data_IF_237660516036
#
_entry.id   IF_237660516036
#
_cell.length_a   1.000
_cell.length_b   1.000
_cell.length_c   1.000
_cell.angle_alpha   90.00
_cell.angle_beta   90.00
_cell.angle_gamma   90.00
#
_symmetry.space_group_name_H-M   'P 1'
#
loop_
_entity.id
_entity.type
_entity.pdbx_description
1 polymer ?
#
# COMPACT_ATOMS: atom_id res chain seq x y z
N UNK A 1 4.11 17.56 -5.52
CA UNK A 1 3.12 16.86 -6.28
C UNK A 1 3.29 16.42 -7.30
N UNK A 2 3.86 15.05 -8.23
CA UNK A 2 3.95 15.18 -9.05
C UNK A 2 2.74 14.11 -9.50
N UNK A 3 2.05 14.88 -10.14
CA UNK A 3 0.09 14.33 -10.26
C UNK A 3 0.00 13.60 -10.62
N UNK A 4 0.79 12.55 -11.46
CA UNK A 4 0.68 11.58 -12.36
C UNK A 4 1.15 10.32 -12.35
N UNK A 5 1.97 9.88 -11.04
CA UNK A 5 2.51 8.55 -10.62
C UNK A 5 1.32 7.78 -9.87
N UNK A 6 0.15 8.10 -9.82
CA UNK A 6 -0.64 7.45 -9.11
C UNK A 6 -1.66 7.32 -10.19
N UNK A 7 -1.81 8.00 -11.07
CA UNK A 7 -2.20 7.48 -12.26
C UNK A 7 -2.87 6.22 -12.52
N UNK A 8 -4.23 5.16 -13.12
CA UNK A 8 -4.09 3.70 -13.37
C UNK A 8 -2.85 3.92 -14.76
N UNK A 9 -3.22 4.45 -15.88
CA UNK A 9 -2.25 4.54 -17.09
C UNK A 9 -0.59 5.39 -16.62
N UNK A 10 -0.34 5.00 -16.00
CA UNK A 10 1.25 6.13 -15.57
C UNK A 10 2.15 5.18 -15.34
N UNK A 11 1.85 3.98 -15.77
CA UNK A 11 2.75 2.77 -15.62
C UNK A 11 4.42 2.63 -16.30
N UNK A 12 4.45 3.30 -17.44
CA UNK A 12 5.81 3.98 -18.06
C UNK A 12 6.12 4.88 -17.63
N UNK A 13 5.94 5.43 -16.79
CA UNK A 13 5.88 7.25 -15.47
C UNK A 13 6.84 6.53 -14.52
N UNK A 14 6.46 5.25 -13.83
CA UNK A 14 6.65 4.43 -12.98
C UNK A 14 7.81 3.64 -13.50
N UNK A 15 8.14 3.34 -14.47
CA UNK A 15 8.97 2.74 -15.36
C UNK A 15 10.35 3.64 -15.28
N UNK A 16 10.20 4.64 -15.69
CA UNK A 16 11.34 5.62 -15.87
C UNK A 16 11.66 6.49 -14.82
N UNK A 17 10.76 6.75 -14.13
CA UNK A 17 10.82 7.69 -13.09
C UNK A 17 10.50 7.04 -11.57
N UNK A 18 11.12 6.12 -11.17
CA UNK A 18 10.62 5.04 -9.84
C UNK A 18 10.45 5.44 -8.98
N UNK A 19 11.99 6.29 -8.89
CA UNK A 19 12.47 7.29 -7.24
C UNK A 19 11.48 8.17 -7.02
N UNK A 20 11.29 9.04 -8.00
CA UNK A 20 10.22 10.24 -8.24
C UNK A 20 8.69 9.87 -8.11
N UNK A 21 8.64 8.75 -8.28
CA UNK A 21 7.13 8.38 -8.01
C UNK A 21 7.68 7.21 -6.70
N UNK A 22 7.88 7.45 -5.82
CA UNK A 22 7.89 6.63 -4.43
C UNK A 22 7.92 5.03 -4.49
N UNK A 23 8.22 4.54 -5.78
CA UNK A 23 8.74 3.10 -5.44
C UNK A 23 10.10 2.66 -4.55
N UNK A 24 11.00 3.49 -4.34
CA UNK A 24 11.49 3.15 -3.26
C UNK A 24 11.74 3.51 -2.19
N UNK A 25 10.27 4.36 -1.98
CA UNK A 25 10.16 5.29 -0.59
C UNK A 25 9.09 4.34 -0.16
N UNK A 26 9.42 4.07 1.20
CA UNK A 26 8.61 2.84 1.97
C UNK A 26 7.31 2.98 2.48
N UNK A 27 6.95 4.73 2.98
CA UNK A 27 6.20 5.58 3.00
C UNK A 27 5.36 6.13 2.29
N UNK A 28 5.56 5.74 1.06
CA UNK A 28 4.81 6.36 -0.41
C UNK A 28 3.79 5.78 0.05
N UNK A 29 2.69 6.73 -0.98
CA UNK A 29 1.13 5.53 -1.70
C UNK A 29 1.73 4.20 -1.89
N UNK A 30 1.26 3.42 -1.55
CA UNK A 30 1.41 1.98 -1.32
C UNK A 30 0.53 1.27 -3.04
N UNK A 31 -0.28 2.10 -3.42
CA UNK A 31 -1.53 2.33 -4.77
C UNK A 31 -0.22 2.45 -5.92
N UNK A 32 -0.12 0.92 -6.64
CA UNK A 32 0.65 1.53 -7.98
C UNK A 32 2.29 0.87 -7.77
N UNK A 33 3.08 0.53 -6.77
CA UNK A 33 4.02 0.56 -6.12
C UNK A 33 4.39 -0.90 -6.06
N UNK A 34 4.19 -1.83 -7.46
CA UNK A 34 4.37 -2.95 -7.52
C UNK A 34 5.47 -3.33 -8.69
N UNK A 35 5.79 -3.89 -9.22
CA UNK A 35 6.60 -4.20 -10.16
C UNK A 35 5.20 -4.78 -11.69
N UNK A 36 3.94 -5.41 -11.61
CA UNK A 36 3.05 -5.11 -12.92
C UNK A 36 3.23 -3.99 -13.06
N UNK A 37 2.98 -2.75 -12.15
CA UNK A 37 2.80 -1.54 -12.42
C UNK A 37 3.26 -0.65 -12.54
N UNK A 38 4.66 -1.21 -13.21
CA UNK A 38 5.87 -0.63 -13.77
C UNK A 38 7.00 -0.13 -12.49
N UNK A 39 6.89 -0.49 -11.44
CA UNK A 39 7.83 -0.31 -10.73
C UNK A 39 8.83 -1.26 -11.00
N UNK A 40 10.34 -0.80 -11.02
CA UNK A 40 11.45 -1.96 -11.57
C UNK A 40 12.43 -2.43 -10.06
N UNK A 41 12.58 -3.50 -10.25
CA UNK A 41 13.15 -4.57 -9.38
C UNK A 41 13.86 -3.73 -8.68
N UNK A 42 15.04 -3.06 -9.43
CA UNK A 42 15.89 -2.33 -8.81
C UNK A 42 15.52 -1.69 -7.35
N UNK A 43 14.31 -0.35 -7.19
CA UNK A 43 14.02 0.29 -6.85
C UNK A 43 13.02 -0.09 -5.62
N UNK A 44 12.28 -1.42 -6.35
CA UNK A 44 11.28 -2.39 -5.26
C UNK A 44 12.39 -3.38 -3.73
N UNK A 45 13.63 -3.21 -4.91
CA UNK A 45 14.49 -4.04 -3.93
C UNK A 45 15.26 -3.31 -2.86
N UNK A 46 15.28 -1.89 -2.59
CA UNK A 46 15.51 -0.67 -1.78
C UNK A 46 14.53 -0.40 -0.93
N UNK A 47 13.48 -0.93 -1.04
CA UNK A 47 12.35 -0.67 0.19
C UNK A 47 12.80 -1.18 1.55
N UNK A 48 13.11 -3.09 1.65
CA UNK A 48 13.28 -3.14 2.55
C UNK A 48 14.73 -2.40 3.48
N UNK A 49 15.69 -1.81 2.69
CA UNK A 49 16.61 -1.59 2.99
C UNK A 49 16.51 0.13 3.63
N UNK A 50 15.53 0.86 3.13
CA UNK A 50 14.88 1.77 3.87
C UNK A 50 14.05 1.22 5.27
N UNK A 51 13.58 0.20 5.15
CA UNK A 51 12.49 -0.46 6.65
C UNK A 51 13.06 -0.55 7.28
N UNK A 52 14.27 -1.63 7.67
CA UNK A 52 14.76 -1.66 8.30
C UNK A 52 15.05 -1.38 9.12
N UNK A 53 16.10 -0.08 9.39
CA UNK A 53 16.09 0.70 10.28
C UNK A 53 14.96 1.98 10.94
N UNK A 54 14.21 1.66 10.50
CA UNK A 54 12.96 2.19 10.62
C UNK A 54 12.06 1.68 12.30
N UNK A 55 11.39 3.42 12.64
CA UNK A 55 10.64 2.71 13.94
C UNK A 55 9.80 1.94 13.32
N UNK A 56 9.12 0.91 14.83
CA UNK A 56 7.95 -0.16 14.95
C UNK A 56 6.81 0.64 15.13
N UNK A 57 6.84 1.58 14.21
CA UNK A 57 5.44 2.46 14.84
C UNK A 57 4.63 2.44 13.68
N UNK A 58 3.42 2.27 13.53
CA UNK A 58 2.17 2.54 12.43
C UNK A 58 1.92 3.70 12.68
N UNK A 59 1.80 4.96 11.22
CA UNK A 59 1.63 6.22 10.90
C UNK A 59 -0.12 6.58 11.73
N UNK A 60 0.36 7.72 11.39
CA UNK A 60 -0.61 8.58 11.84
C UNK A 60 -2.02 8.26 11.13
N UNK A 61 -3.33 8.38 11.57
CA UNK A 61 -4.33 7.99 10.70
C UNK A 61 -4.43 9.29 9.66
N UNK A 62 -4.04 10.29 9.71
CA UNK A 62 -4.03 11.77 8.92
C UNK A 62 -2.98 11.49 8.19
N UNK A 63 -2.09 10.47 8.02
CA UNK A 63 -0.86 10.48 7.27
C UNK A 63 -1.14 10.39 5.69
N UNK A 64 -0.64 11.37 5.07
CA UNK A 64 -1.28 11.73 3.78
C UNK A 64 -1.22 10.49 2.76
N UNK A 65 -0.10 10.15 2.34
CA UNK A 65 0.24 8.10 1.78
C UNK A 65 -1.47 7.50 2.06
N UNK A 66 -1.39 7.34 3.63
CA UNK A 66 -2.43 6.67 4.35
C UNK A 66 -4.01 7.01 3.65
N UNK A 67 -3.92 8.51 3.68
CA UNK A 67 -5.74 8.91 3.14
C UNK A 67 -5.22 8.78 1.45
N UNK A 68 -4.06 9.38 0.98
CA UNK A 68 -4.40 9.09 -0.07
C UNK A 68 -4.98 7.65 -0.61
N UNK A 69 -4.06 6.32 -0.27
CA UNK A 69 -3.75 5.28 -0.84
C UNK A 69 -5.69 4.69 -1.01
N UNK A 70 -6.36 4.73 0.70
CA UNK A 70 -7.72 4.83 0.60
C UNK A 70 -8.56 5.59 0.03
N UNK A 71 -8.53 6.42 -0.91
CA UNK A 71 -9.56 7.75 -1.27
C UNK A 71 -9.44 6.84 -2.76
N UNK A 72 -8.08 6.60 -3.52
CA UNK A 72 -8.07 6.16 -4.58
C UNK A 72 -8.57 4.32 -5.04
N UNK A 73 -8.52 3.77 -3.82
CA UNK A 73 -8.53 2.41 -3.75
C UNK A 73 -10.00 1.75 -4.36
N UNK A 74 -11.14 2.01 -3.94
CA UNK A 74 -12.18 1.39 -4.45
C UNK A 74 -12.27 1.80 -6.04
N UNK A 75 -11.69 2.88 -6.59
CA UNK A 75 -11.64 2.59 -8.11
C UNK A 75 -10.50 2.30 -8.61
N UNK A 76 -9.33 2.10 -8.06
CA UNK A 76 -8.16 1.32 -8.83
C UNK A 76 -9.17 -0.60 -8.32
N UNK A 77 -9.82 -0.86 -7.42
CA UNK A 77 -10.25 -2.51 -7.83
C UNK A 77 -11.15 -2.18 -8.90
N UNK A 78 -11.56 -1.01 -8.93
CA UNK A 78 -12.68 -1.26 -10.15
C UNK A 78 -12.16 -1.50 -11.08
N UNK A 79 -11.12 -0.40 -11.37
CA UNK A 79 -10.38 -0.26 -12.65
C UNK A 79 -9.71 -1.76 -13.29
N UNK A 80 -9.04 -2.03 -11.94
CA UNK A 80 -8.16 -3.68 -12.31
C UNK A 80 -8.60 -4.46 -12.36
N UNK A 81 -9.85 -5.13 -11.28
CA UNK A 81 -10.29 -5.93 -10.99
C UNK A 81 -11.66 -6.25 -11.34
N UNK A 82 -11.94 -5.24 -12.23
CA UNK A 82 -13.73 -5.11 -12.68
C UNK A 82 -14.82 -5.83 -11.38
N UNK A 83 -14.54 -4.80 -10.10
CA UNK A 83 -15.11 -4.86 -9.13
C UNK A 83 -16.50 -4.06 -10.06
N UNK A 84 -17.52 -4.91 -9.17
CA UNK A 84 -19.18 -4.76 -9.46
C UNK A 84 -18.95 -3.73 -8.74
N UNK A 85 -20.62 -2.69 -9.22
CA UNK A 85 -21.18 -1.73 -8.05
C UNK A 85 -21.28 -2.27 -6.68
N UNK A 86 -21.48 -2.55 -6.39
CA UNK A 86 -22.39 -3.16 -5.28
C UNK A 86 -20.98 -3.74 -4.19
N UNK A 87 -19.89 -3.94 -5.05
CA UNK A 87 -18.42 -4.51 -4.23
C UNK A 87 -17.48 -2.88 -3.91
N UNK A 88 -17.65 -2.44 -5.14
CA UNK A 88 -17.25 -0.87 -5.06
C UNK A 88 -18.16 -0.08 -3.97
N UNK A 89 -19.03 -0.08 -3.73
CA UNK A 89 -20.02 0.10 -2.93
C UNK A 89 -19.34 -0.09 -1.21
N UNK A 90 -18.88 -1.65 -0.85
CA UNK A 90 -18.59 -2.22 -0.01
C UNK A 90 -16.74 -1.97 0.46
N UNK A 91 -16.51 -1.52 -0.78
CA UNK A 91 -14.99 -1.04 -1.05
C UNK A 91 -15.05 0.78 -0.04
N UNK A 92 -16.00 1.22 -0.93
CA UNK A 92 -15.76 2.52 -0.18
C UNK A 92 -16.08 3.07 1.54
N UNK A 93 -17.02 1.95 1.64
CA UNK A 93 -17.27 1.51 3.38
C UNK A 93 -16.08 1.20 4.23
N UNK A 94 -15.00 0.29 3.97
CA UNK A 94 -14.18 0.11 3.88
C UNK A 94 -13.07 1.00 4.34
N UNK A 95 -12.78 1.73 2.82
CA UNK A 95 -11.95 2.75 2.69
C UNK A 95 -12.34 4.16 3.85
N UNK A 96 -13.64 4.12 3.83
CA UNK A 96 -13.87 4.98 5.41
C UNK A 96 -13.49 4.96 6.71
N UNK A 97 -13.74 3.33 6.85
CA UNK A 97 -13.24 3.27 8.35
C UNK A 97 -11.87 2.76 8.72
N UNK A 98 -11.31 2.30 7.48
CA UNK A 98 -9.77 2.26 7.10
C UNK A 98 -9.34 3.81 7.45
N UNK A 99 -9.97 4.71 7.07
CA UNK A 99 -9.06 6.11 6.92
C UNK A 99 -9.73 7.02 8.56
N UNK A 100 -11.18 6.26 9.35
CA UNK A 100 -11.36 6.80 10.37
C UNK A 100 -10.42 5.90 11.59
N UNK A 101 -10.14 4.87 11.54
CA UNK A 101 -9.56 4.06 12.75
C UNK A 101 -8.29 4.14 12.34
N UNK A 102 -7.35 4.29 10.90
CA UNK A 102 -6.33 4.32 10.99
C UNK A 102 -5.74 2.18 10.53
N UNK A 103 -4.68 2.36 10.97
CA UNK A 103 -4.03 0.97 10.69
C UNK A 103 -3.99 -0.43 11.68
N UNK A 104 -4.60 0.45 13.06
CA UNK A 104 -5.10 -0.43 13.68
C UNK A 104 -6.76 -1.34 13.31
N UNK A 105 -7.21 -0.73 12.34
CA UNK A 105 -8.55 -1.53 11.47
C UNK A 105 -7.76 -2.49 10.86
N UNK A 106 -6.51 -2.50 10.50
CA UNK A 106 -6.15 -3.63 9.67
C UNK A 106 -6.00 -5.30 10.35
N UNK A 107 -6.60 -5.42 11.90
CA UNK A 107 -6.21 -5.98 12.59
C UNK A 107 -7.84 -6.87 12.48
N UNK A 108 -9.04 -5.52 12.05
CA UNK A 108 -10.11 -6.86 12.19
C UNK A 108 -10.59 -6.88 10.92
N UNK A 109 -10.03 -6.03 9.59
CA UNK A 109 -10.19 -6.01 8.42
C UNK A 109 -9.16 -6.82 8.07
N UNK A 110 -8.65 -8.05 8.02
CA UNK A 110 -7.18 -8.55 7.33
C UNK A 110 -7.11 -8.72 6.10
N UNK A 111 -7.85 -8.94 5.75
CA UNK A 111 -8.51 -9.07 3.73
C UNK A 111 -9.23 -8.44 3.21
N UNK A 112 -8.37 -8.45 1.91
CA UNK A 112 -9.01 -7.85 0.72
C UNK A 112 -10.19 -8.57 0.48
N UNK A 113 -11.25 -7.94 0.34
CA UNK A 113 -12.77 -9.06 -0.07
C UNK A 113 -13.05 -9.18 -1.32
N UNK A 114 -12.54 -8.70 -2.48
CA UNK A 114 -12.45 -9.69 -3.75
C UNK A 114 -11.11 -10.65 -4.07
N UNK A 115 -9.98 -10.47 -3.45
CA UNK A 115 -9.04 -11.10 -4.01
C UNK A 115 -8.74 -12.19 -3.00
N UNK A 116 -9.43 -11.71 -1.92
CA UNK A 116 -9.06 -12.53 -0.48
C UNK A 116 -7.58 -12.21 -0.22
N UNK A 117 -6.59 -10.90 -0.58
CA UNK A 117 -5.03 -11.03 -0.30
C UNK A 117 -5.54 -10.24 0.88
N UNK A 118 -3.95 -10.85 1.64
CA UNK A 118 -4.10 -10.34 3.24
C UNK A 118 -3.62 -8.69 2.92
N UNK A 119 -4.19 -7.23 3.28
CA UNK A 119 -3.89 -6.10 3.25
C UNK A 119 -2.27 -5.80 3.57
N UNK A 120 -2.29 -6.45 4.86
CA UNK A 120 -0.41 -5.94 5.47
C UNK A 120 0.58 -6.94 4.54
N UNK A 121 0.31 -7.76 3.50
CA UNK A 121 1.18 -8.32 2.55
C UNK A 121 1.44 -7.82 1.24
N UNK A 122 0.02 -6.90 0.55
CA UNK A 122 0.29 -6.28 -0.30
C UNK A 122 -0.52 -7.09 -1.71
N UNK A 123 -0.90 -6.71 -2.76
CA UNK A 123 -1.58 -7.62 -3.85
C UNK A 123 -0.22 -7.56 -5.13
N UNK A 124 0.30 -8.64 -5.14
CA UNK A 124 1.85 -8.14 -6.42
C UNK A 124 0.96 -7.36 -7.50
N UNK A 125 -0.01 -7.42 -7.97
CA UNK A 125 -0.45 -6.37 -9.17
C UNK A 125 -1.07 -5.32 -9.03
N UNK A 126 -1.52 -4.83 -7.67
CA UNK A 126 -2.06 -3.99 -7.03
C UNK A 126 -1.06 -2.91 -6.26
N UNK A 127 -0.91 -3.18 -5.19
CA UNK A 127 -0.44 -2.36 -4.16
C UNK A 127 0.61 -2.73 -3.16
N UNK A 128 1.73 -1.95 -3.07
CA UNK A 128 2.90 -2.59 -2.03
C UNK A 128 2.42 -3.34 -0.59
N UNK A 129 2.41 -4.17 0.20
CA UNK A 129 2.57 -4.22 1.32
C UNK A 129 2.53 -3.33 2.42
N UNK A 130 0.88 -3.26 3.11
CA UNK A 130 0.66 -2.23 4.05
C UNK A 130 1.53 -2.28 5.08
N UNK A 131 2.55 -3.18 5.53
CA UNK A 131 3.34 -3.65 6.87
C UNK A 131 4.17 -2.13 6.75
N UNK A 132 4.63 -1.63 5.22
CA UNK A 132 5.25 -0.36 4.92
C UNK A 132 4.96 0.56 5.94
N UNK A 133 3.32 0.74 6.20
CA UNK A 133 2.93 1.96 7.04
C UNK A 133 2.76 1.93 8.27
N UNK A 134 2.12 0.37 8.44
CA UNK A 134 1.91 -0.09 9.69
C UNK A 134 2.48 -1.16 10.51
N UNK A 135 3.70 -1.14 10.27
CA UNK A 135 4.24 -2.15 10.39
C UNK A 135 3.75 -2.94 11.97
N UNK A 136 3.71 -1.96 13.03
CA UNK A 136 3.02 -2.43 14.57
C UNK A 136 2.06 -2.94 14.41
N UNK A 137 1.19 -2.87 13.57
CA UNK A 137 -0.07 -3.51 13.17
C UNK A 137 0.35 -5.28 12.25
N UNK A 138 0.60 -4.97 11.62
CA UNK A 138 1.21 -6.04 10.63
C UNK A 138 2.18 -6.71 10.75
N UNK A 139 3.44 -6.34 11.30
CA UNK A 139 4.43 -7.41 11.45
C UNK A 139 4.68 -8.50 12.94
N UNK A 140 4.70 -9.90 12.32
CA UNK A 140 4.88 -10.76 13.30
C UNK A 140 5.87 -11.49 12.87
N UNK A 141 7.13 -10.66 12.99
CA UNK A 141 8.64 -11.22 13.11
C UNK A 141 9.34 -12.01 11.78
N UNK A 142 8.81 -11.91 10.39
CA UNK A 142 9.52 -12.99 9.33
C UNK A 142 9.01 -11.78 7.70
N UNK A 143 8.28 -10.66 8.01
CA UNK A 143 8.13 -9.84 6.71
C UNK A 143 9.43 -9.09 6.38
N UNK A 144 10.06 -9.50 5.07
CA UNK A 144 11.23 -8.20 4.87
C UNK A 144 11.07 -6.96 4.41
N UNK A 145 9.35 -6.90 4.74
CA UNK A 145 8.99 -5.25 4.86
C UNK A 145 8.69 -4.87 6.11
N UNK A 146 9.12 -5.30 7.26
CA UNK A 146 8.82 -4.95 8.64
C UNK A 146 10.77 -4.50 9.08
N UNK A 147 10.00 -2.93 9.77
CA UNK A 147 11.83 -2.75 10.49
C UNK A 147 12.00 -3.99 11.19
N UNK A 148 13.33 -4.04 11.79
CA UNK A 148 14.51 -4.88 12.42
C UNK A 148 13.66 -4.59 13.76
N UNK A 149 13.22 -3.54 14.19
CA UNK A 149 12.41 -3.39 15.88
C UNK A 149 11.20 -4.02 16.02
N UNK A 150 10.16 -4.63 14.89
CA UNK A 150 9.34 -4.96 14.99
C UNK A 150 9.73 -6.38 15.45
N UNK A 151 10.64 -7.15 15.62
CA UNK A 151 11.14 -8.40 15.22
C UNK A 151 12.30 -8.98 16.49
N UNK A 152 11.77 -8.19 18.00
CA UNK A 152 12.49 -8.33 19.11
C UNK A 152 11.48 -9.10 19.64
#
# INVERSE_FOLDING_TARGET
MISHCADVDAQLLRMVCGETCGCVEAQANPLYKVRAQGCLKSCLNEQPIWVADEACEDVGKDFESWQSFWDMYPSAMQAYFGATPEQVFNLQEVAHDMKGAGCPYLAEMTHEVITDTRYCDGHPELFSPLSLLCPKTCCTSSSIFCPLSCGA
#
